data_IF_707373980174
#
_entry.id   IF_707373980174
#
_cell.length_a   1.000
_cell.length_b   1.000
_cell.length_c   1.000
_cell.angle_alpha   90.00
_cell.angle_beta   90.00
_cell.angle_gamma   90.00
#
_symmetry.space_group_name_H-M   'P 1'
#
loop_
_entity.id
_entity.type
_entity.pdbx_description
1 polymer ?
#
# COMPACT_ATOMS: atom_id res chain seq x y z
N UNK A 1 15.89 11.17 -3.10
CA UNK A 1 14.64 10.57 -2.94
C UNK A 1 14.24 9.22 -3.01
N UNK A 2 14.12 8.41 -2.17
CA UNK A 2 13.92 7.04 -1.89
C UNK A 2 12.96 6.72 -3.68
N UNK A 3 13.78 5.44 -4.58
CA UNK A 3 13.45 4.88 -5.52
C UNK A 3 12.64 4.19 -5.28
N UNK A 4 11.20 4.61 -6.29
CA UNK A 4 9.94 3.32 -5.63
C UNK A 4 9.50 3.04 -7.48
N UNK A 5 9.90 1.54 -8.15
CA UNK A 5 8.92 1.87 -9.07
C UNK A 5 7.96 0.66 -9.64
N UNK A 6 7.63 0.24 -7.96
CA UNK A 6 6.05 -0.31 -7.98
C UNK A 6 5.50 -0.24 -6.68
N UNK A 7 3.88 0.05 -6.65
CA UNK A 7 3.37 -0.10 -5.39
C UNK A 7 2.38 -1.11 -5.23
N UNK A 8 2.50 -1.66 -4.06
CA UNK A 8 1.82 -3.04 -3.64
C UNK A 8 0.90 -2.83 -2.56
N UNK A 9 -0.17 -2.83 -2.53
CA UNK A 9 -1.23 -2.57 -1.44
C UNK A 9 -1.98 -4.12 -1.09
N UNK A 10 -1.97 -4.52 0.32
CA UNK A 10 -2.33 -5.95 0.66
C UNK A 10 -3.95 -5.26 1.07
N UNK A 11 -4.79 -6.15 0.64
CA UNK A 11 -6.24 -5.88 0.76
C UNK A 11 -6.41 -6.43 2.58
N UNK A 12 -6.04 -7.26 2.92
CA UNK A 12 -5.83 -7.91 4.44
C UNK A 12 -5.31 -6.45 5.59
N UNK A 13 -6.13 -7.07 6.71
CA UNK A 13 -5.61 -5.73 7.41
C UNK A 13 -4.38 -6.49 8.13
N UNK A 14 -3.24 -5.71 8.92
CA UNK A 14 -2.31 -5.47 9.38
C UNK A 14 -2.25 -5.56 10.96
N UNK A 15 -1.78 -5.55 12.26
CA UNK A 15 -2.02 -5.36 13.42
C UNK A 15 -0.40 -4.12 13.42
N UNK A 16 -0.66 -2.93 13.73
CA UNK A 16 0.09 -1.94 13.58
C UNK A 16 0.99 -1.61 14.43
N UNK A 17 1.32 -2.76 15.53
CA UNK A 17 2.56 -3.04 16.35
C UNK A 17 3.25 -4.00 15.94
N UNK A 18 3.22 -4.73 14.43
CA UNK A 18 3.83 -5.39 13.77
C UNK A 18 5.20 -4.26 13.71
N UNK A 19 6.58 -4.59 14.05
CA UNK A 19 7.75 -4.22 13.73
C UNK A 19 8.11 -4.54 11.95
N UNK A 20 9.13 -4.01 11.48
CA UNK A 20 9.90 -4.32 10.67
C UNK A 20 10.40 -5.60 9.62
N UNK A 21 10.16 -6.45 11.05
CA UNK A 21 10.68 -8.10 10.53
C UNK A 21 8.74 -8.53 10.10
N UNK A 22 8.16 -8.08 11.07
CA UNK A 22 6.83 -8.74 10.69
C UNK A 22 6.15 -8.25 9.87
N UNK A 23 6.05 -6.65 9.27
CA UNK A 23 5.96 -6.50 8.20
C UNK A 23 6.65 -7.20 6.98
N UNK A 24 7.75 -7.05 7.03
CA UNK A 24 8.84 -7.97 6.32
C UNK A 24 8.17 -9.67 6.04
N UNK A 25 8.15 -10.31 6.76
CA UNK A 25 7.03 -11.54 6.81
C UNK A 25 5.80 -11.32 6.24
N UNK A 26 4.78 -10.70 6.37
CA UNK A 26 3.47 -10.28 5.70
C UNK A 26 4.01 -9.92 4.24
N UNK A 27 5.12 -9.31 3.56
CA UNK A 27 5.13 -9.19 2.44
C UNK A 27 5.49 -10.09 1.53
N UNK A 28 5.90 -11.27 2.08
CA UNK A 28 6.33 -12.24 1.81
C UNK A 28 5.51 -12.98 1.52
N UNK A 29 4.66 -13.34 2.52
CA UNK A 29 3.26 -14.06 2.65
C UNK A 29 2.54 -13.85 1.05
N UNK A 30 2.24 -12.47 1.40
CA UNK A 30 1.00 -11.58 0.39
C UNK A 30 1.55 -11.39 -1.01
N UNK A 31 2.83 -10.86 -1.30
CA UNK A 31 3.58 -10.62 -2.14
C UNK A 31 4.39 -11.54 -3.18
N UNK A 32 4.69 -12.46 -2.26
CA UNK A 32 5.73 -13.47 -2.72
C UNK A 32 7.46 -13.32 -2.38
N UNK A 33 7.85 -11.88 -2.38
CA UNK A 33 8.73 -11.69 -1.95
C UNK A 33 9.12 -9.64 -1.96
N UNK A 34 10.07 -9.15 -1.39
CA UNK A 34 10.27 -7.61 -0.75
C UNK A 34 11.25 -7.16 -1.59
N UNK A 35 10.36 -6.70 -3.48
CA UNK A 35 11.37 -6.70 -4.55
C UNK A 35 12.19 -5.42 -4.37
N UNK A 36 13.32 -4.90 -4.90
CA UNK A 36 14.21 -3.97 -5.27
C UNK A 36 13.24 -2.82 -5.92
N UNK A 37 13.16 -1.60 -5.03
CA UNK A 37 12.37 -0.45 -5.23
C UNK A 37 10.63 -0.68 -5.36
N UNK A 38 10.30 -1.70 -4.31
CA UNK A 38 8.76 -1.88 -4.32
C UNK A 38 8.47 -1.34 -3.15
N UNK A 39 7.22 -0.53 -3.00
CA UNK A 39 6.60 -0.27 -1.95
C UNK A 39 5.74 -0.93 -1.82
N UNK A 40 5.05 -1.53 -0.40
CA UNK A 40 4.30 -2.38 -0.16
C UNK A 40 3.13 -1.72 1.18
N UNK A 41 1.88 -2.00 1.02
CA UNK A 41 1.20 -0.79 1.98
C UNK A 41 0.21 -1.86 2.38
N UNK A 42 -0.43 -1.65 4.19
CA UNK A 42 -0.63 -2.09 4.76
C UNK A 42 -1.17 -1.45 5.66
N UNK A 43 -3.19 -1.70 5.72
CA UNK A 43 -3.61 -1.15 6.70
C UNK A 43 -4.14 -1.37 8.30
N UNK A 44 -4.35 -1.16 9.10
CA UNK A 44 -5.51 -1.71 9.77
C UNK A 44 -6.78 -1.80 9.62
N UNK A 45 -7.48 -2.78 10.74
CA UNK A 45 -9.13 -3.32 10.33
C UNK A 45 -9.44 -1.62 10.21
N UNK A 46 -9.44 -0.76 10.82
CA UNK A 46 -10.34 0.59 11.13
C UNK A 46 -9.41 1.46 9.86
N UNK A 47 -8.65 1.11 8.82
CA UNK A 47 -8.17 1.78 7.78
C UNK A 47 -7.71 3.33 8.30
N UNK A 48 -7.97 3.68 9.90
CA UNK A 48 -7.26 4.71 10.14
C UNK A 48 -5.59 4.73 10.36
N UNK A 49 -5.25 3.91 10.44
CA UNK A 49 -3.31 3.55 9.94
C UNK A 49 -2.77 2.77 9.11
N UNK A 50 -1.99 3.49 8.53
CA UNK A 50 -1.27 2.90 7.44
C UNK A 50 0.35 2.27 7.92
N UNK A 51 0.82 1.51 7.60
CA UNK A 51 2.16 0.97 7.35
C UNK A 51 3.07 0.65 5.65
N UNK A 52 4.03 1.39 5.63
CA UNK A 52 4.81 1.36 4.25
C UNK A 52 5.96 0.56 4.27
N UNK A 53 6.15 -0.63 3.84
CA UNK A 53 7.64 -1.00 3.78
C UNK A 53 7.74 -1.02 2.68
N UNK A 54 9.13 -0.07 2.52
CA UNK A 54 9.62 0.02 1.36
C UNK A 54 11.33 -1.06 1.03
N UNK A 55 11.26 -1.58 -0.09
CA UNK A 55 12.91 -2.14 -0.42
C UNK A 55 12.95 -0.94 -1.32
N UNK A 56 14.98 -0.19 -0.45
CA UNK A 56 14.99 0.77 -2.11
C UNK A 56 16.24 0.05 -2.49
N UNK A 57 16.55 -0.82 -2.76
CA UNK A 57 17.43 -1.58 -3.02
C UNK A 57 18.44 -2.07 -2.44
N UNK A 58 19.14 -1.57 -0.88
CA UNK A 58 19.60 -2.23 -0.47
C UNK A 58 19.23 -2.71 0.72
N UNK A 59 18.62 -1.85 1.48
CA UNK A 59 17.58 -2.36 2.45
C UNK A 59 15.95 -1.48 2.76
N UNK A 60 15.19 -2.16 4.07
CA UNK A 60 14.26 -2.21 3.77
C UNK A 60 13.87 -0.41 4.82
N UNK A 61 12.67 -0.15 4.47
CA UNK A 61 12.46 0.92 5.35
C UNK A 61 10.82 0.70 5.82
N UNK A 62 10.80 1.32 6.80
CA UNK A 62 9.09 1.16 7.50
C UNK A 62 8.83 2.39 7.65
N UNK A 63 7.72 2.81 7.32
CA UNK A 63 6.72 4.28 7.29
C UNK A 63 5.54 3.84 7.93
N UNK A 64 5.58 4.87 8.92
CA UNK A 64 3.98 4.73 9.54
C UNK A 64 3.21 5.90 9.42
N UNK A 65 1.88 6.17 8.89
CA UNK A 65 0.99 7.08 8.52
C UNK A 65 -0.59 6.75 9.20
N UNK A 66 -0.81 8.06 9.61
CA UNK A 66 -1.91 8.14 10.50
C UNK A 66 -2.55 9.64 9.78
N UNK A 67 -3.72 9.62 9.54
CA UNK A 67 -4.59 10.77 9.17
C UNK A 67 -4.91 11.44 10.39
N UNK A 68 -4.91 13.01 10.34
CA UNK A 68 -5.19 13.51 11.38
C UNK A 68 -6.61 13.63 11.54
N UNK A 69 -7.67 13.16 10.56
CA UNK A 69 -9.17 13.02 10.86
C UNK A 69 -9.33 12.08 9.70
N UNK A 70 -10.45 10.94 9.57
CA UNK A 70 -10.77 10.28 9.01
C UNK A 70 -10.25 9.11 8.30
N UNK A 71 -10.25 8.40 7.45
CA UNK A 71 -9.72 6.91 7.08
C UNK A 71 -9.31 6.94 5.77
N UNK A 72 -8.47 6.11 5.96
CA UNK A 72 -8.24 5.55 4.09
C UNK A 72 -9.23 5.01 3.41
N UNK A 73 -9.07 5.40 2.22
CA UNK A 73 -10.07 4.23 1.37
C UNK A 73 -9.52 3.27 1.05
N UNK A 74 -9.65 1.95 1.54
CA UNK A 74 -8.77 0.86 1.54
C UNK A 74 -9.92 -0.45 1.00
N UNK A 75 -9.21 -0.98 0.07
CA UNK A 75 -10.13 -2.25 -0.95
C UNK A 75 -10.78 -2.95 0.03
N UNK A 76 -11.81 -3.36 -0.25
CA UNK A 76 -12.44 -4.92 0.44
C UNK A 76 -11.51 -6.08 -0.19
N UNK A 77 -12.05 -7.07 0.48
CA UNK A 77 -11.03 -8.64 0.08
C UNK A 77 -11.41 -9.11 -0.61
N UNK A 78 -12.61 -8.42 -1.46
CA UNK A 78 -13.76 -8.96 -3.24
C UNK A 78 -12.28 -8.81 -3.99
N UNK A 79 -11.81 -7.74 -3.67
CA UNK A 79 -10.28 -7.38 -5.14
C UNK A 79 -9.14 -8.03 -5.03
N UNK A 80 -9.11 -9.52 -4.61
CA UNK A 80 -7.88 -10.34 -3.98
C UNK A 80 -7.64 -10.05 -3.27
N UNK A 81 -6.03 -10.72 -2.87
CA UNK A 81 -5.46 -10.21 -1.73
C UNK A 81 -4.39 -9.18 -1.29
N UNK A 82 -4.36 -8.92 -2.94
CA UNK A 82 -3.76 -7.34 -3.34
C UNK A 82 -3.59 -6.90 -4.24
N UNK A 83 -3.16 -5.31 -4.44
CA UNK A 83 -3.49 -4.55 -5.57
C UNK A 83 -2.37 -3.92 -6.01
N UNK A 84 -2.16 -3.66 -7.11
CA UNK A 84 -1.06 -3.10 -7.79
C UNK A 84 -1.72 -1.32 -7.86
N UNK A 85 -0.74 -0.41 -7.39
CA UNK A 85 -1.20 0.79 -7.44
C UNK A 85 -0.16 2.19 -8.75
N UNK A 86 -0.68 2.92 -9.11
CA UNK A 86 -0.16 3.32 -9.38
C UNK A 86 0.15 4.68 -8.81
N UNK A 87 1.06 6.02 -9.62
CA UNK A 87 1.75 6.59 -8.47
C UNK A 87 0.67 7.99 -8.51
N UNK A 88 -0.28 8.05 -9.06
CA UNK A 88 -1.36 8.84 -8.77
C UNK A 88 -2.45 8.51 -7.21
N UNK A 89 -2.56 7.00 -7.95
CA UNK A 89 -3.51 6.56 -6.85
C UNK A 89 -2.81 6.40 -5.43
N UNK A 90 -1.42 6.17 -5.40
CA UNK A 90 -0.90 6.22 -4.00
C UNK A 90 -1.17 7.71 -3.76
N UNK A 91 -0.75 9.18 -4.40
CA UNK A 91 -0.85 10.02 -4.02
C UNK A 91 -2.34 10.10 -3.58
N UNK A 92 -3.71 10.40 -4.19
CA UNK A 92 -4.63 9.94 -3.58
C UNK A 92 -4.76 9.49 -2.23
N UNK A 93 -4.62 7.70 -2.12
CA UNK A 93 -4.38 7.43 -1.21
C UNK A 93 -4.18 7.84 0.00
N UNK A 94 -2.55 8.24 -0.07
CA UNK A 94 -2.07 8.85 1.40
C UNK A 94 -2.47 10.20 2.05
N UNK A 95 -3.15 10.87 1.12
CA UNK A 95 -4.29 12.29 1.52
C UNK A 95 -5.54 11.70 2.19
N UNK A 96 -5.97 10.67 1.84
CA UNK A 96 -7.65 9.84 2.26
C UNK A 96 -8.44 10.05 1.48
N UNK A 97 -7.97 9.92 0.08
CA UNK A 97 -8.90 10.53 -0.97
C UNK A 97 -9.23 9.16 -1.35
N UNK A 98 -10.61 8.60 -2.02
CA UNK A 98 -10.81 7.96 -3.03
C UNK A 98 -10.30 7.51 -4.42
N UNK A 99 -9.13 7.10 -4.22
CA UNK A 99 -7.99 6.62 -5.25
C UNK A 99 -8.60 5.60 -6.52
N UNK A 100 -9.48 4.66 -6.39
CA UNK A 100 -9.70 3.45 -7.29
C UNK A 100 -9.93 3.85 -9.08
N UNK A 101 -10.53 5.46 -8.84
CA UNK A 101 -11.06 5.93 -9.71
C UNK A 101 -9.69 7.11 -10.75
N UNK A 102 -9.00 7.20 -10.05
CA UNK A 102 -7.55 8.05 -10.26
C UNK A 102 -6.44 7.50 -11.42
N UNK A 103 -5.76 7.99 -11.85
CA UNK A 103 -4.53 7.80 -12.65
C UNK A 103 -5.32 7.15 -13.97
N UNK A 104 -5.01 5.60 -14.11
CA UNK A 104 -5.31 4.72 -15.13
C UNK A 104 -6.48 4.20 -14.71
N UNK A 105 -7.11 3.83 -13.91
CA UNK A 105 -8.09 3.06 -13.20
C UNK A 105 -9.71 4.72 -13.99
N UNK A 106 -9.27 5.81 -14.09
CA UNK A 106 -10.09 6.85 -14.84
C UNK A 106 -10.03 6.96 -16.45
N UNK A 107 -9.33 6.08 -17.26
CA UNK A 107 -9.35 5.53 -18.04
C UNK A 107 -10.59 5.31 -19.10
N UNK A 108 -11.17 6.10 -19.64
CA UNK A 108 -12.36 5.56 -20.55
C UNK A 108 -11.65 4.82 -21.69
N UNK A 109 -12.12 3.97 -22.16
CA UNK A 109 -11.61 2.93 -23.30
C UNK A 109 -12.80 2.51 -24.05
N UNK A 110 -12.68 2.37 -25.54
CA UNK A 110 -13.60 2.18 -26.36
C UNK A 110 -13.18 0.53 -26.34
N UNK A 111 -14.17 -0.60 -25.95
CA UNK A 111 -14.04 -1.91 -26.32
C UNK A 111 -13.79 -1.90 -27.79
#
# INVERSE_FOLDING_TARGET
>A
MIRIDSIWLATEPMDMRAGTETALARVVAVFGAAKPHCAYLFANRRANRMKVLVHDGVGIWLAARRLNQGRFFWPGVRHGSEVELDAEQLQALVLGLPWQRVGSGGAITVL
#
